data_IF_018242470623
#
_entry.id   IF_018242470623
#
_cell.length_a   1.000
_cell.length_b   1.000
_cell.length_c   1.000
_cell.angle_alpha   90.00
_cell.angle_beta   90.00
_cell.angle_gamma   90.00
#
_symmetry.space_group_name_H-M   'P 1'
#
loop_
_entity.id
_entity.type
_entity.pdbx_description
1 polymer ?
#
# COMPACT_ATOMS: atom_id res chain seq x y z
N UNK A 1 -5.91 7.22 26.08
CA UNK A 1 -5.73 6.69 25.00
C UNK A 1 -5.66 7.61 24.38
N UNK A 2 -4.29 8.27 23.24
CA UNK A 2 -4.22 8.76 22.02
C UNK A 2 -4.63 8.34 20.95
N UNK A 3 -5.64 8.97 20.69
CA UNK A 3 -6.94 8.37 19.06
C UNK A 3 -5.51 7.95 17.87
N UNK A 4 -5.17 6.76 17.85
CA UNK A 4 -4.19 6.28 16.80
C UNK A 4 -4.87 6.73 15.21
N UNK A 5 -3.67 7.84 14.92
CA UNK A 5 -3.95 8.58 13.69
C UNK A 5 -3.95 7.83 12.65
N UNK A 6 -4.25 6.12 12.18
CA UNK A 6 -4.12 5.70 10.77
C UNK A 6 -4.96 6.47 10.13
N UNK A 7 -3.86 7.49 9.19
CA UNK A 7 -4.10 7.96 7.98
C UNK A 7 -5.78 7.73 7.57
N UNK A 8 -6.68 8.33 7.19
CA UNK A 8 -7.60 7.74 6.10
C UNK A 8 -7.86 7.78 5.25
N UNK A 9 -6.59 8.09 4.56
CA UNK A 9 -5.91 8.38 3.20
C UNK A 9 -5.55 7.63 2.69
N UNK A 10 -6.16 7.07 1.67
CA UNK A 10 -5.53 5.94 0.84
C UNK A 10 -5.97 6.34 -0.75
N UNK A 11 -4.68 6.89 -1.67
CA UNK A 11 -4.81 7.31 -3.07
C UNK A 11 -4.67 6.23 -3.69
N UNK A 12 -5.10 6.19 -5.08
CA UNK A 12 -4.90 5.20 -6.02
C UNK A 12 -4.78 6.01 -7.05
N UNK A 13 -3.87 6.28 -7.80
CA UNK A 13 -3.59 6.75 -9.16
C UNK A 13 -3.03 5.66 -10.50
N UNK A 14 -4.27 6.03 -11.15
CA UNK A 14 -4.62 4.77 -12.29
C UNK A 14 -3.68 5.22 -13.83
N UNK A 15 -2.89 4.69 -14.33
CA UNK A 15 -2.14 4.86 -15.91
C UNK A 15 -3.17 5.62 -16.54
N UNK A 16 -3.33 6.85 -17.27
CA UNK A 16 -4.15 7.17 -18.37
C UNK A 16 -3.51 6.97 -19.45
N UNK A 17 -3.88 6.07 -19.92
CA UNK A 17 -3.32 5.54 -21.49
C UNK A 17 -3.61 6.65 -22.61
N UNK A 18 -2.79 6.50 -23.68
CA UNK A 18 -2.60 7.84 -24.74
C UNK A 18 -3.10 6.88 -26.29
N UNK A 19 -3.00 7.86 -27.13
CA UNK A 19 -4.06 7.70 -28.29
C UNK A 19 -4.89 6.68 -28.49
N UNK A 20 -6.10 6.62 -27.38
CA UNK A 20 -7.55 6.39 -27.55
C UNK A 20 -6.99 4.53 -27.29
N UNK A 21 -6.14 4.39 -26.72
CA UNK A 21 -5.93 3.01 -26.12
C UNK A 21 -7.07 2.89 -25.07
N UNK A 22 -7.03 1.34 -24.72
CA UNK A 22 -8.09 0.77 -23.54
C UNK A 22 -7.24 0.58 -22.28
N UNK A 23 -5.85 0.47 -22.56
CA UNK A 23 -5.35 0.17 -21.18
C UNK A 23 -3.23 0.36 -21.36
N UNK A 24 -3.16 0.63 -20.83
CA UNK A 24 -1.16 0.25 -20.75
C UNK A 24 -0.73 -1.24 -20.21
N UNK A 25 -0.22 -1.88 -21.22
CA UNK A 25 0.27 -2.47 -21.22
C UNK A 25 1.50 -3.26 -20.66
N UNK A 26 1.69 -3.75 -19.60
CA UNK A 26 3.12 -4.13 -18.58
C UNK A 26 2.56 -2.93 -17.66
N UNK A 27 2.45 -2.40 -17.10
CA UNK A 27 2.13 -1.47 -16.21
C UNK A 27 1.65 -1.73 -14.74
N UNK A 28 2.63 -1.62 -13.82
CA UNK A 28 3.75 -2.41 -12.55
C UNK A 28 2.99 -1.36 -11.78
N UNK A 29 2.12 -1.32 -10.50
CA UNK A 29 2.03 -0.48 -9.76
C UNK A 29 2.58 -0.76 -8.62
N UNK A 30 2.77 0.39 -7.54
CA UNK A 30 4.26 0.27 -7.04
C UNK A 30 3.44 0.99 -5.81
N UNK A 31 4.05 0.87 -4.70
CA UNK A 31 3.34 1.22 -3.30
C UNK A 31 3.88 2.39 -3.15
N UNK A 32 3.33 3.69 -2.49
CA UNK A 32 4.02 5.00 -2.29
C UNK A 32 4.02 5.25 -0.33
N UNK A 33 4.66 5.63 0.57
CA UNK A 33 4.43 6.18 1.70
C UNK A 33 5.06 7.83 1.26
N UNK A 34 4.23 9.02 0.68
CA UNK A 34 4.93 10.15 0.35
C UNK A 34 5.90 10.28 -0.53
N UNK A 35 6.84 8.70 -0.41
CA UNK A 35 7.86 8.39 -1.61
C UNK A 35 7.67 6.91 -2.03
N UNK A 36 7.89 7.12 -3.18
CA UNK A 36 8.22 5.67 -4.34
C UNK A 36 8.93 4.62 -3.53
N UNK A 37 8.25 3.61 -3.04
CA UNK A 37 9.10 2.60 -2.69
C UNK A 37 9.44 1.79 -3.30
N UNK A 38 10.63 0.76 -3.32
CA UNK A 38 10.68 -0.18 -3.92
C UNK A 38 10.23 -1.49 -3.91
N UNK A 39 8.72 -1.64 -3.80
CA UNK A 39 8.03 -2.24 -4.07
C UNK A 39 7.24 -2.61 -5.02
N UNK A 40 7.19 -3.56 -5.98
CA UNK A 40 6.01 -3.90 -6.99
C UNK A 40 5.00 -4.18 -6.63
N UNK A 41 3.74 -3.63 -7.04
CA UNK A 41 2.31 -5.07 -6.27
C UNK A 41 1.92 -5.74 -7.24
N UNK A 42 2.12 -5.51 -8.88
CA UNK A 42 1.36 -6.41 -9.33
C UNK A 42 0.09 -5.64 -9.78
N UNK A 43 0.18 -4.74 -9.16
CA UNK A 43 -1.58 -3.99 -9.38
C UNK A 43 -1.23 -3.45 -10.69
N UNK A 44 -2.53 -2.50 -11.71
CA UNK A 44 -2.92 -1.72 -12.43
C UNK A 44 -2.78 -0.51 -11.92
N UNK A 45 -2.18 -0.22 -10.61
CA UNK A 45 -2.34 0.98 -10.10
C UNK A 45 -1.24 1.43 -9.42
N UNK A 46 -1.09 2.51 -8.87
CA UNK A 46 -0.01 2.70 -8.29
C UNK A 46 -0.87 3.33 -6.16
N UNK A 47 -0.33 3.10 -5.57
CA UNK A 47 -1.18 3.15 -4.33
C UNK A 47 -0.55 3.78 -2.96
N UNK A 48 -1.15 4.75 -2.69
CA UNK A 48 -0.43 5.56 -1.54
C UNK A 48 -1.00 6.00 -0.12
N UNK A 49 -0.25 5.13 0.61
CA UNK A 49 -1.42 5.12 2.04
C UNK A 49 -0.27 5.03 2.98
N UNK A 50 -0.60 5.59 4.48
CA UNK A 50 0.65 5.02 5.18
C UNK A 50 0.44 3.66 5.39
N UNK A 51 1.77 2.87 5.64
CA UNK A 51 1.99 1.24 5.18
C UNK A 51 2.81 0.79 6.75
N UNK A 52 2.53 -0.37 7.24
CA UNK A 52 3.84 -1.09 7.64
C UNK A 52 4.68 -1.40 7.38
N UNK A 53 5.80 -1.12 7.15
CA UNK A 53 7.28 -1.23 6.82
C UNK A 53 8.47 -2.26 7.82
N UNK A 54 9.42 -3.06 7.45
CA UNK A 54 10.01 -2.94 8.10
C UNK A 54 11.37 -1.70 7.48
N UNK A 55 12.21 -1.59 8.83
CA UNK A 55 13.37 -0.64 8.92
C UNK A 55 13.98 -0.46 7.51
N UNK A 56 14.62 -1.52 6.71
CA UNK A 56 14.87 -1.03 5.48
C UNK A 56 13.87 -0.06 4.65
N UNK A 57 12.25 -0.37 4.84
CA UNK A 57 11.74 0.35 4.04
C UNK A 57 11.43 -0.57 2.64
N UNK A 58 11.88 -1.84 2.24
CA UNK A 58 11.96 -2.34 1.42
C UNK A 58 10.88 -3.71 0.94
N UNK A 59 10.35 -3.61 2.09
CA UNK A 59 9.28 -4.42 2.51
C UNK A 59 8.07 -4.30 3.20
N UNK A 60 6.77 -4.87 2.96
CA UNK A 60 5.93 -5.08 4.16
C UNK A 60 6.06 -5.63 5.46
N UNK A 61 5.88 -4.80 6.75
CA UNK A 61 5.76 -5.43 8.24
C UNK A 61 5.47 -6.65 8.20
N UNK A 62 6.09 -7.95 8.48
CA UNK A 62 5.10 -9.54 8.92
C UNK A 62 4.25 -9.26 9.86
N UNK A 63 3.32 -9.94 9.99
CA UNK A 63 2.32 -10.03 11.53
C UNK A 63 3.08 -11.08 12.32
N UNK A 64 3.73 -11.79 11.88
CA UNK A 64 5.48 -12.57 12.93
C UNK A 64 6.18 -11.55 13.48
N UNK A 65 6.38 -10.75 12.61
CA UNK A 65 7.69 -9.93 13.55
C UNK A 65 6.97 -8.64 14.77
N UNK A 66 5.61 -8.55 14.83
CA UNK A 66 4.68 -7.79 15.68
C UNK A 66 4.89 -8.37 17.05
N UNK A 67 4.58 -7.59 17.91
CA UNK A 67 3.88 -7.99 19.85
C UNK A 67 2.43 -7.82 19.20
N UNK A 68 1.63 -8.46 20.03
CA UNK A 68 0.43 -8.86 19.79
C UNK A 68 -0.14 -7.48 20.64
N UNK A 69 -1.06 -7.05 20.71
CA UNK A 69 -1.46 -5.95 21.22
C UNK A 69 -0.97 -3.96 20.38
N UNK A 70 0.30 -4.65 20.01
CA UNK A 70 0.99 -3.52 20.05
C UNK A 70 0.75 -2.67 18.76
N UNK A 71 0.94 -1.28 18.36
CA UNK A 71 0.27 -0.50 17.94
C UNK A 71 1.02 -0.94 16.02
N UNK A 72 2.04 -1.65 16.18
CA UNK A 72 2.18 -2.05 14.98
C UNK A 72 1.47 -2.97 14.26
N UNK A 73 0.95 -4.25 15.20
CA UNK A 73 0.16 -5.06 14.52
C UNK A 73 -1.51 -4.66 14.10
N UNK A 74 -1.60 -3.09 14.48
CA UNK A 74 -2.61 -2.65 14.15
C UNK A 74 -2.01 -1.71 12.41
N UNK A 75 -1.27 -1.39 12.67
CA UNK A 75 -0.44 -1.11 11.24
C UNK A 75 -0.43 -2.07 9.70
N UNK A 76 -0.36 -3.39 10.65
CA UNK A 76 0.03 -5.02 9.90
C UNK A 76 -1.35 -5.18 9.24
N UNK A 77 -2.26 -5.19 10.02
CA UNK A 77 -3.97 -5.14 9.68
C UNK A 77 -4.55 -4.33 8.74
N UNK A 78 -3.96 -2.54 9.51
CA UNK A 78 -4.46 -2.29 8.16
C UNK A 78 -3.68 -2.26 6.78
N UNK A 79 -2.51 -2.79 6.66
CA UNK A 79 -1.69 -3.05 5.19
C UNK A 79 -3.18 -3.92 4.82
N UNK A 80 -3.09 -5.01 5.67
CA UNK A 80 -4.33 -6.06 5.14
C UNK A 80 -5.49 -5.97 4.64
N UNK A 81 -5.89 -4.80 5.34
CA UNK A 81 -7.53 -3.82 4.92
C UNK A 81 -7.36 -3.39 3.45
N UNK A 82 -6.03 -2.71 3.24
CA UNK A 82 -6.05 -1.83 2.00
C UNK A 82 -5.97 -2.96 0.83
N UNK A 83 -4.79 -4.00 1.21
CA UNK A 83 -4.71 -4.72 0.21
C UNK A 83 -6.18 -5.91 -0.41
N UNK A 84 -7.09 -6.22 0.70
CA UNK A 84 -8.02 -6.56 0.24
C UNK A 84 -9.19 -6.06 -0.21
N UNK A 85 -9.21 -5.15 0.39
CA UNK A 85 -10.72 -3.90 -0.17
C UNK A 85 -10.13 -2.66 -1.41
N UNK A 86 -8.86 -2.56 -1.65
CA UNK A 86 -8.78 -1.47 -2.89
C UNK A 86 -8.26 -2.13 -3.55
N UNK A 87 -7.62 -3.10 -3.30
CA UNK A 87 -7.40 -3.94 -5.12
C UNK A 87 -8.40 -4.65 -6.02
N UNK A 88 -8.46 -4.25 -7.39
CA UNK A 88 -9.32 -4.50 -8.05
C UNK A 88 -8.94 -6.18 -8.19
N UNK A 89 -9.82 -6.79 -7.92
CA UNK A 89 -9.89 -8.01 -8.51
C UNK A 89 -10.09 -8.16 -10.01
#
# INVERSE_FOLDING_TARGET
>A
MSKDKLGRHVALALPVPRDGASSITDFQGRLFTLLPLPIITGFPVHINAVLALVSSRQNLRNSMDVEAGSREELLVEWNRGIFSELVPK
#
